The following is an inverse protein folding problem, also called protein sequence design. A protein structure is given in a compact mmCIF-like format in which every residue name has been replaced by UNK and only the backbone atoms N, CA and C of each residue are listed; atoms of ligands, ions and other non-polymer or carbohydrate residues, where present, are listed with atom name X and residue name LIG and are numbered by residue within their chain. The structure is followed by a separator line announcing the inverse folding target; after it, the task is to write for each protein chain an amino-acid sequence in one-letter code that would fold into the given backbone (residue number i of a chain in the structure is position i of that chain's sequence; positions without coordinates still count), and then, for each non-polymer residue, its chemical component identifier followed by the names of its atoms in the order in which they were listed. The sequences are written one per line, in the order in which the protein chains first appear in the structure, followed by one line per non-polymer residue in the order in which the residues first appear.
data_IF_771833940348
#
_entry.id   IF_771833940348
#
_cell.length_a   1.000
_cell.length_b   1.000
_cell.length_c   1.000
_cell.angle_alpha   90.00
_cell.angle_beta   90.00
_cell.angle_gamma   90.00
#
_symmetry.space_group_name_H-M   'P 1'
#
loop_
_entity.id
_entity.type
_entity.pdbx_description
1 polymer ?
#
# COMPACT_ATOMS: atom_id res chain seq x y z
N UNK A 1 -1.63 8.52 -27.57
CA UNK A 1 -2.51 8.50 -26.23
C UNK A 1 -1.79 8.93 -24.78
N UNK A 2 -2.40 9.75 -24.35
CA UNK A 2 -2.29 9.75 -22.59
C UNK A 2 -3.66 8.95 -22.36
N UNK A 3 -3.63 7.60 -22.50
CA UNK A 3 -4.66 6.44 -22.49
C UNK A 3 -4.17 5.01 -22.11
N UNK A 4 -4.07 5.21 -20.68
CA UNK A 4 -4.59 4.64 -19.60
C UNK A 4 -5.72 4.94 -18.88
N UNK A 5 -7.00 4.27 -19.46
CA UNK A 5 -8.08 5.08 -18.70
C UNK A 5 -7.93 4.30 -17.34
N UNK A 6 -8.30 4.98 -16.22
CA UNK A 6 -8.60 4.47 -14.78
C UNK A 6 -10.00 4.75 -14.59
N UNK A 7 -11.10 3.89 -14.27
CA UNK A 7 -11.75 4.11 -13.40
C UNK A 7 -12.36 4.47 -12.50
N UNK A 8 -10.77 5.10 -11.49
CA UNK A 8 -11.20 5.68 -10.27
C UNK A 8 -11.36 4.79 -9.43
N UNK A 9 -11.68 3.74 -9.32
CA UNK A 9 -12.04 3.24 -8.03
C UNK A 9 -10.89 1.93 -7.19
N UNK A 10 -11.56 2.50 -6.18
CA UNK A 10 -9.83 2.62 -5.12
C UNK A 10 -10.26 1.32 -4.48
N UNK A 11 -11.22 0.14 -5.00
CA UNK A 11 -11.53 -1.03 -4.18
C UNK A 11 -11.85 -2.05 -5.11
N UNK A 12 -12.45 -1.93 -6.46
CA UNK A 12 -12.62 -3.00 -7.86
C UNK A 12 -11.71 -3.32 -8.40
N UNK A 13 -10.64 -2.17 -9.03
CA UNK A 13 -9.58 -2.14 -9.95
C UNK A 13 -8.53 -2.14 -9.37
N UNK A 14 -7.63 -2.87 -9.11
CA UNK A 14 -6.30 -3.61 -8.47
C UNK A 14 -5.18 -2.44 -9.41
N UNK A 15 -5.36 -1.74 -10.80
CA UNK A 15 -4.76 -0.77 -11.06
C UNK A 15 -5.19 0.93 -10.52
N UNK A 16 -6.36 0.67 -10.28
CA UNK A 16 -6.57 2.27 -9.52
C UNK A 16 -6.18 1.87 -8.66
N UNK A 17 -6.60 1.05 -7.90
CA UNK A 17 -6.72 0.87 -6.60
C UNK A 17 -5.20 1.35 -5.36
N UNK A 18 -4.05 0.76 -6.23
CA UNK A 18 -2.66 0.97 -6.00
C UNK A 18 -2.00 2.69 -6.25
N UNK A 19 -2.95 3.74 -7.23
CA UNK A 19 -2.62 4.94 -7.55
C UNK A 19 -4.08 5.80 -6.62
N UNK A 20 -4.72 5.31 -6.34
CA UNK A 20 -5.43 6.37 -4.99
C UNK A 20 -4.81 6.05 -3.52
N UNK A 21 -4.39 4.61 -3.41
CA UNK A 21 -3.70 4.23 -2.23
C UNK A 21 -2.53 5.46 -2.26
N UNK A 22 -1.96 5.70 -3.00
CA UNK A 22 -0.50 6.43 -3.13
C UNK A 22 -0.97 8.04 -3.09
N UNK A 23 -2.09 8.47 -3.71
CA UNK A 23 -3.06 9.49 -3.96
C UNK A 23 -3.66 9.76 -2.07
N UNK A 24 -4.13 8.51 -1.67
CA UNK A 24 -4.08 8.94 0.08
C UNK A 24 -2.77 8.93 1.26
N UNK A 25 -2.14 8.59 0.67
CA UNK A 25 -0.98 8.67 1.36
C UNK A 25 -0.37 10.28 1.45
N UNK A 26 -0.20 10.63 0.13
CA UNK A 26 0.28 12.14 0.26
C UNK A 26 -0.62 13.24 0.94
N UNK A 27 -2.12 12.69 0.71
CA UNK A 27 -3.22 14.04 1.13
C UNK A 27 -2.73 13.92 2.82
N UNK A 28 -2.16 12.44 3.16
CA UNK A 28 -2.03 12.48 4.74
C UNK A 28 -0.66 13.18 5.15
N UNK A 29 0.37 12.79 4.28
CA UNK A 29 1.50 13.21 4.57
C UNK A 29 1.62 15.08 4.27
N UNK A 30 0.38 15.77 3.90
CA UNK A 30 0.78 16.62 3.61
C UNK A 30 -0.43 17.49 5.06
N UNK A 31 -1.42 16.85 5.50
CA UNK A 31 -1.74 17.05 6.49
C UNK A 31 -0.90 16.80 7.85
N UNK A 32 -0.36 15.76 7.63
CA UNK A 32 0.80 15.82 8.69
C UNK A 32 2.17 16.90 8.82
N UNK A 33 2.81 17.40 7.74
CA UNK A 33 3.66 18.46 7.36
C UNK A 33 2.93 19.60 7.86
N UNK A 34 1.77 20.26 7.74
CA UNK A 34 1.13 21.29 7.49
C UNK A 34 0.86 20.96 9.30
N UNK A 35 0.72 20.10 9.70
CA UNK A 35 0.38 20.02 11.24
C UNK A 35 1.29 20.47 11.70
N UNK A 36 2.25 19.62 11.34
CA UNK A 36 3.91 19.63 12.69
C UNK A 36 4.61 20.52 12.13
N UNK A 37 4.44 21.67 11.23
CA UNK A 37 5.34 22.47 10.87
C UNK A 37 4.76 23.70 11.51
N UNK A 38 3.57 23.66 12.33
CA UNK A 38 3.48 24.60 13.64
C UNK A 38 3.50 24.35 14.84
N UNK A 39 4.16 23.32 14.96
CA UNK A 39 4.43 22.65 16.60
C UNK A 39 3.28 21.65 17.16
N UNK A 40 2.25 21.52 16.35
CA UNK A 40 1.27 20.80 16.63
C UNK A 40 1.77 19.36 16.10
N UNK A 41 0.81 18.19 17.02
CA UNK A 41 0.96 16.72 16.84
C UNK A 41 -0.48 15.92 16.18
N UNK A 42 -0.19 14.78 15.53
CA UNK A 42 -0.83 13.91 15.19
C UNK A 42 -1.43 12.44 15.87
N UNK A 43 -2.48 13.09 16.27
CA UNK A 43 -3.30 11.61 17.18
C UNK A 43 -3.44 10.50 16.48
N UNK A 44 -3.16 9.33 15.74
CA UNK A 44 -3.21 8.61 15.75
C UNK A 44 -4.40 7.00 16.62
N UNK A 45 -5.50 6.77 15.35
CA UNK A 45 -7.02 6.61 16.08
C UNK A 45 -7.06 4.87 14.90
N UNK A 46 -6.88 3.62 15.76
CA UNK A 46 -7.60 2.40 14.58
C UNK A 46 -9.13 2.45 15.67
N UNK A 47 -10.16 2.41 14.88
CA UNK A 47 -11.14 1.87 15.26
C UNK A 47 -11.95 0.42 14.52
N UNK A 48 -12.52 -0.52 15.17
CA UNK A 48 -13.09 -1.85 15.18
C UNK A 48 -14.35 -1.85 16.09
N UNK A 49 -14.79 -3.41 15.66
CA UNK A 49 -15.70 -3.43 16.16
C UNK A 49 -15.61 -4.93 16.06
N UNK A 50 -16.12 -5.69 17.62
CA UNK A 50 -16.36 -7.24 18.32
C UNK A 50 -17.44 -7.15 17.24
N UNK A 51 -16.79 -8.85 16.10
CA UNK A 51 -17.72 -9.26 14.90
C UNK A 51 -17.40 -10.71 15.08
N UNK A 52 -18.17 -11.54 14.31
CA UNK A 52 -18.14 -12.66 14.44
C UNK A 52 -18.26 -13.59 13.05
N UNK A 53 -18.15 -14.36 12.64
CA UNK A 53 -18.20 -15.21 10.84
C UNK A 53 -19.53 -15.27 10.23
N UNK A 54 -20.56 -15.64 11.30
CA UNK A 54 -21.61 -14.81 10.69
C UNK A 54 -22.16 -13.11 10.58
N UNK A 55 -21.88 -12.21 10.79
CA UNK A 55 -22.13 -11.04 10.46
C UNK A 55 -21.81 -10.49 8.94
N UNK A 56 -22.32 -9.93 8.11
CA UNK A 56 -21.50 -9.67 7.10
C UNK A 56 -21.29 -8.40 6.65
N UNK A 57 -19.92 -8.20 5.92
CA UNK A 57 -19.44 -7.19 5.47
C UNK A 57 -20.13 -5.95 5.60
N UNK A 58 -21.57 -5.67 5.23
CA UNK A 58 -22.38 -4.60 5.10
C UNK A 58 -23.02 -4.34 6.41
N UNK A 59 -23.04 -5.20 7.50
CA UNK A 59 -23.48 -4.79 8.87
C UNK A 59 -21.70 -4.51 9.70
N UNK A 60 -20.77 -5.11 9.54
CA UNK A 60 -19.78 -4.79 10.25
C UNK A 60 -18.93 -3.01 9.63
N UNK A 61 -19.26 -2.85 8.21
CA UNK A 61 -19.04 -1.84 7.80
C UNK A 61 -19.83 -0.66 8.25
N UNK A 62 -21.41 -0.67 8.69
CA UNK A 62 -22.47 0.03 8.68
C UNK A 62 -21.86 0.63 10.62
N UNK A 63 -22.14 -0.52 11.43
CA UNK A 63 -21.84 -0.78 12.66
C UNK A 63 -20.66 0.36 13.03
N UNK A 64 -19.74 -0.04 12.54
CA UNK A 64 -18.31 0.88 12.54
C UNK A 64 -18.35 2.27 11.87
N UNK A 65 -18.82 2.30 10.69
CA UNK A 65 -19.18 4.08 10.10
C UNK A 65 -20.17 4.78 10.72
N UNK A 66 -21.18 4.17 11.22
CA UNK A 66 -21.90 4.92 12.07
C UNK A 66 -21.79 5.24 13.32
N UNK A 67 -21.12 4.53 14.35
CA UNK A 67 -20.70 4.52 15.42
C UNK A 67 -19.54 5.60 15.21
N UNK A 68 -18.63 5.70 14.34
CA UNK A 68 -17.43 6.94 14.33
C UNK A 68 -18.16 7.89 13.67
N UNK A 69 -18.98 7.92 12.27
CA UNK A 69 -19.77 9.44 12.09
C UNK A 69 -20.06 9.51 13.52
N UNK A 70 -20.94 9.33 14.40
CA UNK A 70 -21.58 9.93 15.41
C UNK A 70 -20.47 10.26 16.66
N UNK A 71 -19.73 9.46 16.86
CA UNK A 71 -18.71 9.92 17.26
C UNK A 71 -17.78 11.68 17.75
N UNK A 72 -18.23 12.17 16.47
CA UNK A 72 -18.03 13.23 15.45
C UNK A 72 -18.92 14.05 15.42
N UNK A 73 -19.87 14.22 16.27
CA UNK A 73 -21.17 15.07 16.26
C UNK A 73 -21.73 15.67 17.35
N UNK A 74 -21.89 16.42 16.96
CA UNK A 74 -22.70 17.26 18.74
C UNK A 74 -21.89 18.44 19.49
N UNK A 75 -22.54 18.72 20.69
CA UNK A 75 -22.45 19.50 21.13
C UNK A 75 -20.64 19.07 21.75
N UNK A 76 -20.53 17.48 22.76
CA UNK A 76 -19.51 17.00 23.38
C UNK A 76 -18.47 16.52 22.04
N UNK A 77 -18.64 16.60 20.77
CA UNK A 77 -17.45 17.06 19.82
C UNK A 77 -17.35 18.34 19.86
N UNK A 78 -18.10 19.21 19.95
CA UNK A 78 -17.34 20.54 19.78
C UNK A 78 -16.53 20.81 20.95
N UNK A 79 -16.97 20.17 21.99
CA UNK A 79 -15.93 20.70 22.87
C UNK A 79 -14.75 20.26 23.16
N UNK A 80 -14.77 18.64 23.18
CA UNK A 80 -13.30 18.28 22.85
C UNK A 80 -12.67 18.58 21.56
N UNK A 81 -12.95 19.41 20.04
CA UNK A 81 -12.12 20.17 19.36
C UNK A 81 -11.49 21.50 20.04
N UNK A 82 -12.32 21.96 20.89
CA UNK A 82 -11.97 23.14 21.75
C UNK A 82 -10.74 22.67 22.12
N UNK A 83 -11.60 21.98 23.61
CA UNK A 83 -10.79 21.36 24.85
C UNK A 83 -8.63 20.84 24.21
N UNK A 84 -8.66 20.21 23.14
CA UNK A 84 -7.85 19.56 22.55
C UNK A 84 -7.35 20.15 21.44
N UNK A 85 -8.14 21.24 21.36
CA UNK A 85 -7.17 21.90 19.42
C UNK A 85 -7.35 20.93 18.36
N UNK A 86 -8.27 19.93 18.14
CA UNK A 86 -8.40 19.10 17.05
C UNK A 86 -9.26 19.80 16.00
N UNK A 87 -8.47 20.12 15.21
CA UNK A 87 -8.51 20.67 14.08
C UNK A 87 -9.38 20.14 13.18
N UNK A 88 -9.45 18.43 13.22
CA UNK A 88 -10.72 17.81 12.01
C UNK A 88 -9.66 16.40 12.42
N UNK A 89 -10.29 15.35 11.37
CA UNK A 89 -10.25 14.10 11.62
C UNK A 89 -10.06 13.60 10.13
N UNK A 90 -9.05 12.81 9.28
CA UNK A 90 -9.00 12.36 8.25
C UNK A 90 -9.16 10.48 8.12
N UNK A 91 -10.15 9.84 7.40
CA UNK A 91 -10.35 8.83 7.92
C UNK A 91 -10.33 7.73 6.88
N UNK A 92 -8.88 6.87 7.01
CA UNK A 92 -8.76 5.86 6.17
C UNK A 92 -9.57 4.18 6.53
N UNK A 93 -10.28 3.76 5.68
CA UNK A 93 -10.87 2.26 5.89
C UNK A 93 -9.99 1.56 5.52
N UNK A 94 -9.92 -0.04 5.96
CA UNK A 94 -9.24 -1.04 6.15
C UNK A 94 -10.24 -2.17 5.93
N UNK A 95 -10.08 -3.25 5.09
CA UNK A 95 -10.81 -4.01 4.71
C UNK A 95 -10.56 -5.43 4.59
N UNK A 96 -10.55 -6.77 5.90
CA UNK A 96 -9.65 -7.75 5.55
C UNK A 96 -10.51 -8.99 5.99
N UNK A 97 -10.17 -10.03 5.36
CA UNK A 97 -11.19 -11.58 5.93
C UNK A 97 -10.10 -12.53 6.45
N UNK A 98 -10.83 -13.23 7.38
CA UNK A 98 -10.52 -14.60 7.73
C UNK A 98 -11.40 -15.35 8.38
N UNK A 99 -10.85 -16.30 8.05
CA UNK A 99 -11.78 -17.74 7.93
C UNK A 99 -12.57 -18.08 9.06
N UNK A 100 -11.50 -17.45 10.43
CA UNK A 100 -11.90 -17.68 11.76
C UNK A 100 -13.28 -16.57 12.38
N UNK A 101 -13.16 -15.55 11.89
CA UNK A 101 -13.49 -14.43 12.06
C UNK A 101 -14.31 -13.51 11.38
N UNK A 102 -14.72 -13.89 9.90
CA UNK A 102 -15.14 -13.33 9.27
C UNK A 102 -14.43 -12.14 8.49
N UNK A 103 -15.08 -10.83 8.57
CA UNK A 103 -14.63 -9.44 7.72
C UNK A 103 -14.20 -8.83 8.80
N UNK A 104 -13.10 -8.41 8.68
CA UNK A 104 -12.16 -7.38 9.41
C UNK A 104 -12.78 -6.13 9.23
N UNK A 105 -13.64 -4.87 9.04
CA UNK A 105 -14.02 -3.96 8.73
C UNK A 105 -12.91 -2.33 9.53
N UNK A 106 -12.16 -1.87 9.52
CA UNK A 106 -11.42 -1.02 10.32
C UNK A 106 -11.28 0.17 10.05
N UNK A 107 -11.31 1.09 11.12
CA UNK A 107 -10.98 2.64 10.11
C UNK A 107 -9.82 3.06 10.73
N UNK A 108 -8.49 3.76 10.14
CA UNK A 108 -7.56 4.25 10.49
C UNK A 108 -7.73 5.74 10.54
N UNK A 109 -8.15 6.29 11.73
CA UNK A 109 -7.70 7.70 12.12
C UNK A 109 -6.37 8.73 12.24
N UNK A 110 -6.49 9.72 11.38
CA UNK A 110 -5.49 11.20 11.57
C UNK A 110 -6.30 12.07 12.24
N UNK A 111 -5.97 12.44 13.34
CA UNK A 111 -6.21 13.35 14.58
C UNK A 111 -5.65 14.69 14.17
N UNK A 112 -5.11 15.64 12.97
CA UNK A 112 -4.28 16.28 13.49
C UNK A 112 -4.81 17.41 14.46
N UNK A 113 -3.76 17.99 15.41
CA UNK A 113 -3.67 18.72 16.67
C UNK A 113 -3.05 19.96 16.48
N UNK A 114 -3.83 21.00 16.71
CA UNK A 114 -3.11 22.03 16.44
C UNK A 114 -2.06 22.60 17.29
N UNK A 115 -1.14 23.51 17.37
CA UNK A 115 0.20 24.06 17.68
C UNK A 115 -0.04 24.14 19.43
N UNK A 116 1.19 24.94 19.72
CA UNK A 116 1.41 24.69 21.01
C UNK A 116 0.10 25.72 21.86
N UNK A 117 -0.02 25.44 23.22
CA UNK A 117 -0.92 26.81 23.78
C UNK A 117 -0.02 27.38 24.31
N UNK A 118 -0.95 28.49 25.43
CA UNK A 118 -0.01 29.57 25.60
C UNK A 118 0.34 29.03 26.76
N UNK A 119 -0.71 28.30 27.76
CA UNK A 119 -0.27 27.14 29.14
C UNK A 119 1.03 26.32 28.87
N UNK A 120 0.74 25.81 27.68
CA UNK A 120 2.00 24.84 27.11
C UNK A 120 3.14 25.50 27.20
N UNK A 121 3.13 26.54 26.56
CA UNK A 121 4.60 27.05 26.28
C UNK A 121 5.10 27.73 27.71
N UNK A 122 3.88 28.45 28.53
CA UNK A 122 4.38 28.85 29.68
C UNK A 122 4.48 27.71 30.62
N UNK A 123 4.31 26.53 30.62
CA UNK A 123 5.02 25.55 31.40
C UNK A 123 6.39 24.86 30.97
N UNK A 124 6.52 25.13 29.15
CA UNK A 124 7.81 25.11 29.30
C UNK A 124 9.03 25.77 28.94
N UNK A 125 8.81 27.14 29.22
CA UNK A 125 9.76 27.90 29.29
C UNK A 125 10.05 27.94 28.27
N UNK A 126 11.55 27.79 28.00
CA UNK A 126 12.16 27.98 26.70
C UNK A 126 12.92 26.26 25.88
N UNK A 127 12.48 25.36 26.79
CA UNK A 127 12.43 24.08 26.69
C UNK A 127 11.63 23.03 25.38
N UNK A 128 12.22 22.83 24.44
CA UNK A 128 11.56 22.95 22.94
C UNK A 128 10.51 21.95 23.42
N UNK A 129 11.81 20.74 24.27
CA UNK A 129 11.65 18.97 24.04
C UNK A 129 10.15 19.26 24.96
N UNK A 130 10.51 19.50 26.31
CA UNK A 130 9.34 19.74 27.36
C UNK A 130 7.81 20.51 26.33
N UNK A 131 8.23 21.16 25.53
CA UNK A 131 7.13 21.94 25.05
C UNK A 131 6.20 20.33 23.97
N UNK A 132 7.07 19.76 23.01
CA UNK A 132 7.08 19.09 22.25
C UNK A 132 6.11 17.61 23.27
N UNK A 133 6.72 17.38 23.98
CA UNK A 133 6.33 16.99 24.83
C UNK A 133 4.84 16.82 25.47
N UNK A 134 4.41 18.08 25.94
CA UNK A 134 2.99 18.36 26.17
C UNK A 134 2.20 18.09 25.07
N UNK A 135 2.34 18.76 23.88
CA UNK A 135 1.17 19.15 22.80
C UNK A 135 1.14 17.09 22.44
N UNK A 136 2.04 16.86 22.39
CA UNK A 136 1.83 15.45 22.22
C UNK A 136 1.21 14.29 23.29
N UNK A 137 1.22 14.76 24.62
CA UNK A 137 0.39 14.29 25.49
C UNK A 137 -1.45 14.28 25.31
N UNK A 138 -1.11 15.92 24.88
CA UNK A 138 -2.25 16.51 24.40
C UNK A 138 -3.24 15.80 23.20
N UNK A 139 -2.20 15.40 21.88
CA UNK A 139 -2.77 14.98 20.82
C UNK A 139 -2.94 13.13 21.20
N UNK A 140 -2.46 12.69 22.28
CA UNK A 140 -3.05 11.55 22.78
C UNK A 140 -4.25 10.98 23.67
N UNK A 141 -4.50 12.40 24.15
CA UNK A 141 -5.91 12.61 25.29
C UNK A 141 -6.62 13.02 24.17
N UNK A 142 -6.43 13.52 22.88
CA UNK A 142 -7.77 13.69 21.90
C UNK A 142 -7.75 12.26 21.17
N UNK A 143 -6.61 11.29 20.60
CA UNK A 143 -7.26 10.20 20.31
C UNK A 143 -7.85 9.32 21.67
N UNK A 144 -7.70 9.13 22.88
CA UNK A 144 -7.65 8.18 23.81
C UNK A 144 -9.74 8.75 24.18
N UNK A 145 -9.76 10.01 23.88
CA UNK A 145 -11.49 10.60 24.39
C UNK A 145 -12.12 10.51 22.96
N UNK A 146 -11.66 10.56 21.61
CA UNK A 146 -12.34 9.89 20.55
C UNK A 146 -12.78 8.38 20.60
N UNK A 147 -11.83 7.76 21.20
CA UNK A 147 -11.40 6.24 21.17
C UNK A 147 -12.87 5.83 21.96
N UNK A 148 -13.02 6.55 23.21
CA UNK A 148 -14.07 5.96 24.14
C UNK A 148 -15.08 6.64 23.47
N UNK A 149 -15.39 7.48 23.74
CA UNK A 149 -16.48 8.15 22.77
C UNK A 149 -17.25 7.07 21.61
N UNK A 150 -16.43 6.62 20.63
CA UNK A 150 -16.70 5.33 19.51
C UNK A 150 -17.02 4.27 20.19
N UNK A 151 -16.34 3.90 21.18
CA UNK A 151 -16.96 2.62 21.96
C UNK A 151 -18.15 2.71 22.56
N UNK A 152 -18.60 4.08 22.93
CA UNK A 152 -20.04 4.18 23.88
C UNK A 152 -20.96 4.18 22.56
N UNK A 153 -20.02 4.85 21.41
CA UNK A 153 -21.27 4.93 20.05
C UNK A 153 -21.94 3.07 19.88
N UNK A 154 -20.88 2.60 20.12
CA UNK A 154 -20.67 0.85 19.24
C UNK A 154 -21.92 0.12 20.71
N UNK A 155 -21.36 0.86 21.53
CA UNK A 155 -22.51 -0.14 22.54
C UNK A 155 -24.19 0.76 22.87
N UNK A 156 -24.42 1.65 22.28
CA UNK A 156 -25.48 2.25 21.99
C UNK A 156 -26.51 1.26 21.04
N UNK A 157 -25.34 0.98 20.11
CA UNK A 157 -26.18 0.18 18.70
C UNK A 157 -26.20 -1.20 19.08
N UNK A 158 -26.34 -1.92 20.54
CA UNK A 158 -25.84 -3.20 20.48
C UNK A 158 -24.67 -3.77 20.54
N UNK A 159 -23.46 -3.15 19.82
CA UNK A 159 -22.63 -3.85 19.60
C UNK A 159 -21.55 -3.83 20.87
N UNK A 160 -21.01 -5.02 20.39
CA UNK A 160 -19.58 -4.69 20.93
C UNK A 160 -18.13 -4.89 21.07
N UNK A 161 -17.48 -4.36 21.71
CA UNK A 161 -15.76 -3.26 21.66
C UNK A 161 -14.67 -3.97 22.75
N UNK A 162 -14.03 -4.47 22.09
CA UNK A 162 -12.87 -5.09 23.09
C UNK A 162 -12.43 -3.49 24.37
N UNK A 163 -12.49 -3.55 25.11
CA UNK A 163 -11.90 -2.28 25.97
C UNK A 163 -10.35 -2.33 25.57
N UNK A 164 -9.85 -3.28 25.65
CA UNK A 164 -8.08 -3.59 25.28
C UNK A 164 -8.08 -3.33 24.35
N UNK A 165 -8.42 -4.24 22.93
CA UNK A 165 -8.13 -4.26 21.76
C UNK A 165 -9.24 -3.75 20.38
N UNK A 166 -10.81 -3.17 21.02
CA UNK A 166 -11.19 -2.87 19.80
C UNK A 166 -10.75 -1.06 19.49
N UNK A 167 -9.73 -0.30 19.94
CA UNK A 167 -9.44 0.54 19.67
C UNK A 167 -7.91 0.69 20.01
N UNK A 168 -7.13 0.89 19.13
CA UNK A 168 -5.54 1.12 19.66
C UNK A 168 -5.45 2.85 19.27
N UNK A 169 -4.75 3.70 19.96
CA UNK A 169 -4.37 4.79 20.02
C UNK A 169 -2.55 4.75 20.09
N UNK A 170 -1.95 6.03 19.52
CA UNK A 170 -0.87 6.37 19.29
C UNK A 170 -1.06 7.88 19.02
N UNK A 171 0.33 8.11 19.33
CA UNK A 171 0.70 9.77 18.25
C UNK A 171 2.23 9.08 17.28
N UNK A 172 2.06 9.86 16.33
CA UNK A 172 2.70 9.48 14.91
C UNK A 172 3.77 10.46 15.47
N UNK A 173 5.08 9.56 15.17
CA UNK A 173 6.63 9.93 15.57
C UNK A 173 7.03 11.38 14.42
N UNK A 174 6.53 10.99 12.98
CA UNK A 174 6.44 12.19 11.97
C UNK A 174 5.95 11.93 11.03
N UNK A 175 5.62 12.54 9.35
CA UNK A 175 5.08 12.71 8.65
C UNK A 175 4.83 11.38 7.91
N UNK A 176 5.95 10.92 7.48
CA UNK A 176 6.09 9.14 6.83
C UNK A 176 5.19 8.04 8.12
N UNK A 177 5.47 8.00 9.32
CA UNK A 177 4.53 7.56 10.48
C UNK A 177 3.04 7.45 10.00
N UNK A 178 2.68 8.85 10.19
CA UNK A 178 1.00 9.30 9.88
C UNK A 178 0.58 8.90 8.59
N UNK A 179 1.42 8.99 7.34
CA UNK A 179 1.03 8.88 6.22
C UNK A 179 0.63 7.17 6.16
N UNK A 180 1.87 5.94 6.48
CA UNK A 180 1.91 5.29 6.33
C UNK A 180 1.13 4.39 7.34
N UNK A 181 0.56 5.11 8.51
CA UNK A 181 -0.38 3.86 9.54
C UNK A 181 -1.62 4.16 8.63
N UNK A 182 -2.23 5.14 8.67
CA UNK A 182 -3.46 5.84 7.73
C UNK A 182 -3.39 4.87 6.31
N UNK A 183 -2.74 5.02 5.64
CA UNK A 183 -2.44 4.04 4.13
C UNK A 183 -2.70 2.58 4.39
N UNK A 184 -2.57 1.69 5.76
CA UNK A 184 -2.37 0.82 5.70
C UNK A 184 -3.50 -0.17 5.50
N UNK A 185 -4.39 0.10 5.13
CA UNK A 185 -5.93 -0.02 4.75
C UNK A 185 -6.15 -0.02 3.16
N UNK A 186 -4.84 -0.05 2.50
CA UNK A 186 -5.30 0.58 0.71
C UNK A 186 -3.86 -0.83 0.16
N UNK A 187 -4.26 -0.86 -1.28
CA UNK A 187 -3.61 -1.25 -1.95
C UNK A 187 -2.12 -1.11 -2.25
N UNK A 188 -1.55 0.23 -1.89
CA UNK A 188 -0.06 0.56 -1.65
C UNK A 188 0.96 -0.42 -0.53
N UNK A 189 -0.13 -0.63 0.49
CA UNK A 189 0.57 -1.01 1.12
C UNK A 189 0.64 -2.92 0.94
N UNK A 190 -0.10 -3.51 -0.06
CA UNK A 190 -0.04 -5.03 -0.46
C UNK A 190 1.47 -4.63 -1.10
N UNK A 191 1.31 -3.40 -1.94
CA UNK A 191 2.10 -3.04 -3.36
C UNK A 191 3.53 -3.22 -3.16
N UNK A 192 3.99 -1.84 -2.03
CA UNK A 192 5.05 -1.29 -1.53
C UNK A 192 5.90 -2.59 -0.79
N UNK A 193 5.30 -3.75 -0.73
CA UNK A 193 5.94 -4.48 0.33
C UNK A 193 5.52 -4.26 2.07
N UNK A 194 4.77 -3.48 2.18
CA UNK A 194 4.09 -3.33 3.75
C UNK A 194 4.39 -4.73 4.42
N UNK A 195 5.30 -5.25 5.11
CA UNK A 195 5.43 -6.50 5.42
C UNK A 195 4.08 -7.63 6.40
N UNK A 196 3.22 -7.93 5.68
CA UNK A 196 2.41 -8.52 6.74
C UNK A 196 3.58 -9.63 7.43
N UNK A 197 3.68 -9.43 8.51
CA UNK A 197 4.54 -10.69 9.33
C UNK A 197 4.04 -12.06 9.22
N UNK A 198 4.84 -13.11 8.69
CA UNK A 198 4.54 -14.32 8.32
C UNK A 198 3.32 -15.22 8.72
N UNK A 199 3.08 -14.77 10.27
CA UNK A 199 2.22 -15.01 10.66
C UNK A 199 1.03 -15.07 10.71
N UNK A 200 0.95 -13.33 9.76
CA UNK A 200 0.02 -12.63 10.02
C UNK A 200 -1.09 -12.77 8.52
N UNK A 201 0.00 -13.13 7.84
CA UNK A 201 -0.54 -13.69 6.21
C UNK A 201 -1.24 -14.70 6.01
N UNK A 202 -1.10 -15.63 6.73
CA UNK A 202 -1.37 -16.82 6.81
C UNK A 202 -2.54 -16.75 7.81
N UNK A 203 -3.36 -15.72 8.22
CA UNK A 203 -4.29 -15.81 9.30
C UNK A 203 -5.48 -14.54 8.87
N UNK A 204 -5.35 -13.62 7.93
CA UNK A 204 -6.10 -12.62 7.28
C UNK A 204 -5.39 -12.18 5.98
N UNK A 205 -6.68 -12.51 5.43
CA UNK A 205 -6.51 -12.33 3.79
C UNK A 205 -7.01 -10.71 3.22
N UNK A 206 -6.49 -10.36 2.64
CA UNK A 206 -7.01 -9.05 1.96
C UNK A 206 -7.90 -8.81 1.00
N UNK A 207 -8.97 -8.43 0.68
CA UNK A 207 -9.90 -8.78 -0.45
C UNK A 207 -8.89 -9.04 -1.72
N UNK A 208 -7.43 -8.88 -2.30
CA UNK A 208 -7.26 -9.55 -3.54
C UNK A 208 -6.75 -10.56 -3.03
N UNK A 209 -6.01 -11.42 -1.63
CA UNK A 209 -5.90 -12.39 -1.28
C UNK A 209 -7.29 -13.11 -1.51
N UNK A 210 -8.40 -12.98 -1.36
CA UNK A 210 -9.79 -13.42 -1.53
C UNK A 210 -10.44 -13.41 -3.26
N UNK A 211 -10.04 -12.48 -3.93
CA UNK A 211 -10.30 -12.32 -5.43
C UNK A 211 -9.58 -13.49 -5.63
N UNK A 212 -7.73 -13.67 -5.70
CA UNK A 212 -7.44 -14.46 -6.34
C UNK A 212 -7.45 -16.27 -6.20
N UNK A 213 -7.66 -16.63 -4.44
CA UNK A 213 -8.60 -17.52 -4.24
C UNK A 213 -9.80 -17.87 -4.67
N UNK A 214 -10.60 -17.09 -5.38
CA UNK A 214 -11.74 -16.68 -5.99
C UNK A 214 -11.94 -17.75 -7.18
N UNK A 215 -10.93 -16.70 -8.19
CA UNK A 215 -10.29 -17.25 -9.78
C UNK A 215 -9.85 -18.49 -9.80
N UNK A 216 -9.24 -18.97 -8.41
CA UNK A 216 -8.42 -20.40 -8.72
C UNK A 216 -9.78 -21.34 -8.02
N UNK A 217 -10.22 -21.15 -8.31
CA UNK A 217 -11.72 -22.09 -8.04
C UNK A 217 -12.51 -21.91 -6.62
N UNK A 218 -11.74 -21.24 -5.44
CA UNK A 218 -12.72 -21.74 -4.46
C UNK A 218 -13.89 -20.88 -4.47
N UNK A 219 -15.42 -22.32 -4.36
CA UNK A 219 -16.55 -21.31 -4.12
C UNK A 219 -16.40 -20.69 -3.16
N UNK A 220 -16.18 -20.84 -1.92
CA UNK A 220 -16.17 -19.56 -1.03
C UNK A 220 -15.88 -18.39 -0.93
N UNK A 221 -14.74 -18.29 -1.01
CA UNK A 221 -14.01 -17.03 -1.71
C UNK A 221 -14.95 -16.18 -2.82
N UNK A 222 -15.21 -16.71 -3.81
CA UNK A 222 -16.37 -16.60 -4.73
C UNK A 222 -17.54 -16.04 -4.07
N UNK A 223 -18.10 -15.83 -3.42
CA UNK A 223 -19.26 -15.78 -2.37
C UNK A 223 -18.76 -14.20 -1.41
N UNK A 224 -17.38 -14.49 -1.02
CA UNK A 224 -16.88 -13.23 -0.05
C UNK A 224 -16.24 -12.22 -1.27
N UNK A 225 -15.92 -12.77 -2.62
CA UNK A 225 -15.55 -11.37 -3.26
C UNK A 225 -16.67 -11.16 -3.51
N UNK A 226 -17.73 -11.64 -4.10
CA UNK A 226 -18.85 -11.22 -4.31
C UNK A 226 -19.90 -9.76 -3.48
N UNK A 227 -19.74 -10.00 -2.23
CA UNK A 227 -19.96 -9.83 -0.77
C UNK A 227 -19.42 -8.29 -0.57
N UNK A 228 -17.86 -8.21 -0.90
CA UNK A 228 -17.45 -7.64 -0.90
C UNK A 228 -17.17 -6.61 -2.20
N UNK A 229 -17.54 -6.95 -3.74
CA UNK A 229 -17.99 -5.99 -4.75
C UNK A 229 -19.37 -5.22 -4.55
N UNK A 230 -20.19 -5.94 -3.50
CA UNK A 230 -21.47 -5.52 -3.68
C UNK A 230 -21.62 -4.36 -2.43
N UNK A 231 -20.72 -4.47 -1.87
CA UNK A 231 -20.71 -3.59 -0.47
C UNK A 231 -19.61 -2.67 -0.16
N UNK A 232 -18.10 -2.40 -0.64
CA UNK A 232 -16.96 -1.78 -0.57
C UNK A 232 -17.23 -0.71 -1.45
N UNK A 233 -17.88 -0.28 -2.71
CA UNK A 233 -18.27 0.95 -3.96
C UNK A 233 -19.04 1.55 -2.91
N UNK A 234 -18.86 3.01 -3.42
CA UNK A 234 -19.07 4.37 -3.19
C UNK A 234 -18.23 4.51 -1.57
N UNK A 235 -17.35 3.36 -0.77
CA UNK A 235 -17.02 3.99 0.34
C UNK A 235 -15.63 4.82 -0.31
N UNK A 236 -16.17 6.29 0.48
CA UNK A 236 -15.11 7.30 0.63
C UNK A 236 -13.72 6.83 1.73
N UNK A 237 -12.56 7.85 1.12
CA UNK A 237 -11.39 7.16 1.84
C UNK A 237 -10.77 8.45 2.20
N UNK A 238 -10.29 8.80 3.13
CA UNK A 238 -8.98 9.81 3.70
C UNK A 238 -9.69 11.00 2.97
N UNK A 239 -10.80 11.40 2.96
CA UNK A 239 -11.25 13.04 2.69
C UNK A 239 -10.36 13.87 3.33
N UNK A 240 -10.02 15.42 2.85
CA UNK A 240 -9.49 16.54 3.79
C UNK A 240 -10.57 17.38 3.14
N UNK A 241 -11.65 17.51 4.75
CA UNK A 241 -12.93 18.30 4.46
C UNK A 241 -12.22 19.74 4.32
N UNK A 242 -12.95 20.89 3.68
CA UNK A 242 -12.72 22.05 3.83
C UNK A 242 -12.34 23.20 4.69
N UNK A 243 -13.17 22.19 5.49
CA UNK A 243 -12.87 23.21 7.32
C UNK A 243 -11.25 22.81 7.56
N UNK A 244 -10.77 21.70 7.71
CA UNK A 244 -9.67 20.81 7.86
C UNK A 244 -8.33 21.43 7.09
N UNK A 245 -8.99 21.68 5.74
CA UNK A 245 -7.91 22.45 4.60
C UNK A 245 -7.88 23.71 5.17
N UNK A 246 -8.76 24.37 5.17
CA UNK A 246 -8.47 26.00 5.95
C UNK A 246 -8.18 26.38 7.12
N UNK A 247 -7.91 25.23 7.83
CA UNK A 247 -7.38 25.49 8.93
C UNK A 247 -5.58 24.95 9.32
N UNK A 248 -5.27 24.05 8.39
CA UNK A 248 -3.93 23.76 7.79
C UNK A 248 -3.11 24.42 6.81
N UNK A 249 -3.85 25.22 6.01
CA UNK A 249 -3.66 26.16 4.78
C UNK A 249 -3.13 25.34 3.64
N UNK A 250 -4.14 24.04 3.45
CA UNK A 250 -3.39 23.25 2.77
C UNK A 250 -4.86 23.83 1.58
N UNK A 251 -5.04 22.60 0.40
CA UNK A 251 -5.91 22.02 -0.52
C UNK A 251 -6.33 21.55 -0.25
N UNK A 252 -7.75 21.64 -0.56
CA UNK A 252 -9.23 20.37 -0.16
C UNK A 252 -8.88 19.32 -0.70
N UNK A 253 -9.25 18.34 -0.58
CA UNK A 253 -9.72 17.33 -1.33
C UNK A 253 -10.63 18.02 -1.71
N UNK A 254 -10.87 18.30 -3.21
CA UNK A 254 -12.30 17.98 -4.22
C UNK A 254 -13.22 17.64 -3.65
N UNK A 255 -14.10 17.42 -3.48
CA UNK A 255 -15.62 15.99 -3.09
C UNK A 255 -14.89 14.71 -3.80
N UNK A 256 -14.47 13.85 -3.31
CA UNK A 256 -14.30 12.53 -3.31
C UNK A 256 -15.67 11.65 -3.32
N UNK A 257 -16.72 11.94 -4.41
CA UNK A 257 -17.82 11.69 -4.82
C UNK A 257 -17.50 10.22 -5.04
N UNK A 258 -17.97 9.59 -4.30
CA UNK A 258 -17.52 7.94 -4.20
C UNK A 258 -18.54 7.46 -5.64
N UNK A 259 -18.86 7.96 -6.42
CA UNK A 259 -19.32 7.86 -7.49
C UNK A 259 -18.03 6.88 -8.34
N UNK A 260 -18.11 5.70 -8.33
CA UNK A 260 -17.97 4.98 -9.19
C UNK A 260 -18.84 5.49 -10.41
N UNK A 261 -18.00 6.26 -11.39
CA UNK A 261 -18.22 6.12 -12.97
C UNK A 261 -18.37 4.73 -13.59
N UNK A 262 -18.96 3.64 -13.14
CA UNK A 262 -19.63 2.62 -13.77
C UNK A 262 -20.15 3.14 -15.07
N UNK A 263 -19.33 3.39 -16.20
CA UNK A 263 -19.37 4.21 -17.69
C UNK A 263 -20.73 2.84 -17.80
N UNK A 264 -21.93 3.58 -18.80
CA UNK A 264 -22.39 3.09 -19.92
C UNK A 264 -21.54 2.19 -20.80
N UNK A 265 -21.82 1.12 -21.74
CA UNK A 265 -20.64 0.46 -22.17
C UNK A 265 -20.06 1.07 -23.13
N UNK A 266 -18.62 1.10 -22.75
CA UNK A 266 -18.25 1.57 -24.02
C UNK A 266 -18.26 1.05 -25.26
N UNK A 267 -17.89 1.43 -26.24
CA UNK A 267 -17.60 0.67 -27.41
C UNK A 267 -16.91 -0.25 -27.28
N UNK A 268 -16.61 -1.47 -26.98
CA UNK A 268 -16.10 -2.64 -26.81
C UNK A 268 -15.13 -2.68 -28.49
N UNK A 269 -14.16 -2.28 -28.08
CA UNK A 269 -12.80 -2.24 -29.65
C UNK A 269 -12.84 -3.69 -29.64
N UNK A 270 -12.33 -4.52 -28.99
CA UNK A 270 -12.66 -5.93 -28.62
C UNK A 270 -12.45 -6.85 -26.86
N UNK A 271 -11.60 -8.09 -27.51
CA UNK A 271 -11.24 -8.69 -26.13
C UNK A 271 -10.11 -9.43 -26.55
N UNK A 272 -9.28 -9.29 -25.21
CA UNK A 272 -8.29 -9.93 -24.41
C UNK A 272 -8.36 -10.91 -23.71
N UNK A 273 -7.96 -12.18 -23.62
CA UNK A 273 -7.47 -13.65 -22.76
C UNK A 273 -7.09 -12.90 -21.80
N UNK A 274 -7.41 -13.24 -20.16
CA UNK A 274 -6.51 -12.68 -19.44
C UNK A 274 -4.94 -13.46 -19.08
N UNK A 275 -4.50 -14.71 -20.41
CA UNK A 275 -3.57 -15.15 -19.96
C UNK A 275 -2.85 -14.30 -20.89
N UNK A 276 -3.17 -14.33 -22.07
CA UNK A 276 -2.16 -13.28 -23.58
C UNK A 276 -2.56 -11.51 -22.46
N UNK A 277 -3.00 -11.43 -21.82
CA UNK A 277 -3.14 -9.95 -21.31
C UNK A 277 -1.77 -9.91 -20.12
N UNK A 278 -1.61 -11.07 -19.12
CA UNK A 278 -0.73 -11.15 -18.48
C UNK A 278 0.41 -11.57 -18.88
N UNK A 279 0.99 -12.60 -20.04
CA UNK A 279 1.91 -12.16 -21.03
C UNK A 279 2.50 -11.00 -21.43
N UNK A 280 1.45 -10.29 -21.81
CA UNK A 280 1.99 -8.99 -21.94
C UNK A 280 2.48 -7.99 -21.14
N UNK A 281 1.96 -7.92 -20.11
CA UNK A 281 2.37 -7.33 -19.34
C UNK A 281 3.41 -7.53 -18.66
N UNK A 282 3.95 -9.15 -18.12
CA UNK A 282 5.01 -9.38 -17.82
C UNK A 282 6.53 -9.01 -18.57
N UNK A 283 6.26 -8.94 -20.37
CA UNK A 283 6.97 -8.40 -20.87
C UNK A 283 7.13 -6.67 -21.21
N UNK A 284 6.07 -5.93 -20.44
CA UNK A 284 5.88 -4.46 -20.84
C UNK A 284 5.11 -4.02 -21.81
N UNK A 285 4.65 -4.84 -22.80
CA UNK A 285 4.36 -5.04 -24.10
C UNK A 285 2.61 -4.20 -23.89
N UNK A 286 2.16 -3.81 -22.80
CA UNK A 286 0.91 -3.42 -22.83
C UNK A 286 1.19 -2.00 -23.38
N UNK A 287 1.40 -1.25 -23.33
CA UNK A 287 1.82 0.13 -24.15
C UNK A 287 2.22 -0.40 -25.59
N UNK A 288 2.89 -0.79 -25.96
CA UNK A 288 2.41 -1.52 -27.89
C UNK A 288 1.43 -1.85 -28.01
N UNK A 289 0.21 -3.01 -27.61
CA UNK A 289 -0.58 -2.73 -28.11
C UNK A 289 -1.43 -2.01 -27.67
N UNK A 290 -1.72 -1.24 -26.91
CA UNK A 290 -2.86 0.15 -26.86
C UNK A 290 -2.50 0.91 -27.54
N UNK A 291 -0.93 1.54 -28.07
CA UNK A 291 -0.84 1.90 -29.18
C UNK A 291 -0.91 1.64 -30.56
N UNK A 292 -1.14 0.36 -30.74
CA UNK A 292 -1.31 -0.30 -31.87
C UNK A 292 -2.80 -0.23 -32.45
N UNK A 293 -4.15 -0.83 -31.06
CA UNK A 293 -4.92 -0.38 -31.17
C UNK A 293 -5.54 1.51 -31.50
N UNK A 294 -4.54 2.45 -31.09
CA UNK A 294 -4.36 3.85 -31.61
C UNK A 294 -4.77 4.26 -33.17
N UNK A 295 -3.64 3.34 -33.39
CA UNK A 295 -3.83 3.58 -35.16
C UNK A 295 -4.52 2.40 -35.86
N UNK A 296 -5.42 1.14 -35.62
CA UNK A 296 -6.18 0.78 -35.90
C UNK A 296 -7.72 0.72 -35.73
N UNK A 297 -7.86 1.25 -34.76
CA UNK A 297 -9.40 0.93 -34.16
C UNK A 297 -10.00 -0.01 -33.60
N UNK A 298 -11.55 -0.51 -34.39
CA UNK A 298 -11.92 -2.43 -33.63
C UNK A 298 -11.39 -2.63 -35.07
N UNK A 299 -11.35 -2.35 -35.84
CA UNK A 299 -10.95 -3.55 -37.39
C UNK A 299 -9.68 -3.54 -37.08
N UNK A 300 -8.61 -3.13 -36.93
CA UNK A 300 -7.24 -3.50 -36.55
C UNK A 300 -6.67 -4.20 -35.10
N UNK A 301 -8.28 -4.64 -34.32
CA UNK A 301 -7.60 -5.10 -33.16
C UNK A 301 -7.18 -6.39 -33.43
N UNK A 302 -7.70 -7.30 -34.58
CA UNK A 302 -7.15 -8.36 -34.71
C UNK A 302 -5.71 -8.69 -34.79
N UNK A 303 -4.95 -8.00 -35.75
CA UNK A 303 -3.82 -7.70 -35.84
C UNK A 303 -2.99 -7.21 -35.08
N UNK A 304 -3.47 -6.40 -33.92
CA UNK A 304 -2.83 -5.42 -33.38
C UNK A 304 -2.45 -6.60 -32.14
N UNK A 305 -3.79 -7.58 -32.02
CA UNK A 305 -3.10 -8.80 -30.96
C UNK A 305 -2.23 -9.61 -31.69
N UNK A 306 -1.93 -10.23 -32.31
CA UNK A 306 -1.26 -10.90 -33.37
C UNK A 306 0.27 -10.51 -33.61
N UNK A 307 0.27 -9.07 -33.70
CA UNK A 307 1.42 -8.20 -33.82
C UNK A 307 2.23 -8.26 -32.30
N UNK A 308 1.28 -8.38 -31.41
CA UNK A 308 1.56 -8.44 -29.85
C UNK A 308 2.02 -9.83 -29.16
N UNK A 309 1.12 -10.86 -29.70
CA UNK A 309 1.97 -12.40 -29.26
C UNK A 309 2.84 -12.21 -29.93
N UNK A 310 3.29 -12.29 -31.39
CA UNK A 310 4.22 -12.05 -31.69
C UNK A 310 6.06 -12.08 -31.34
N UNK A 311 5.47 -10.12 -31.01
CA UNK A 311 6.52 -9.88 -29.93
C UNK A 311 6.95 -10.64 -28.72
N UNK A 312 5.86 -11.07 -28.01
CA UNK A 312 5.75 -11.71 -26.94
C UNK A 312 6.34 -13.33 -27.27
N UNK A 313 6.17 -13.80 -27.90
CA UNK A 313 6.98 -15.19 -28.39
C UNK A 313 8.33 -14.78 -28.85
N UNK A 314 8.69 -14.14 -29.43
CA UNK A 314 10.33 -13.17 -29.37
C UNK A 314 11.27 -13.16 -28.33
N UNK A 315 9.73 -12.66 -27.39
CA UNK A 315 11.08 -12.33 -26.25
C UNK A 315 10.50 -13.33 -24.70
N UNK A 316 9.61 -14.36 -25.22
CA UNK A 316 9.74 -15.25 -24.44
C UNK A 316 11.22 -16.59 -24.94
N UNK A 317 11.34 -16.53 -26.16
CA UNK A 317 12.10 -17.32 -26.76
C UNK A 317 13.95 -16.62 -26.07
N UNK A 318 13.81 -15.53 -26.29
CA UNK A 318 15.06 -14.62 -25.67
C UNK A 318 15.07 -15.41 -24.29
N UNK A 319 14.28 -14.82 -23.37
CA UNK A 319 14.30 -15.12 -21.94
C UNK A 319 14.40 -16.66 -21.36
N UNK A 320 14.24 -17.92 -22.30
CA UNK A 320 14.79 -19.04 -22.22
C UNK A 320 15.87 -18.94 -22.80
N UNK A 321 16.74 -18.88 -23.58
CA UNK A 321 17.73 -18.77 -24.37
C UNK A 321 18.81 -17.74 -22.99
N UNK A 322 18.21 -16.88 -22.00
CA UNK A 322 19.08 -16.13 -21.00
C UNK A 322 18.71 -17.21 -19.97
N UNK A 323 18.11 -17.57 -19.52
CA UNK A 323 17.54 -18.67 -18.64
C UNK A 323 18.18 -19.54 -18.49
N UNK A 324 18.72 -20.41 -20.17
CA UNK A 324 19.42 -21.93 -20.22
C UNK A 324 20.51 -21.36 -20.09
N UNK A 325 21.12 -20.20 -21.06
CA UNK A 325 22.88 -19.62 -20.67
C UNK A 325 22.92 -19.52 -19.18
N UNK A 326 21.96 -18.69 -18.15
CA UNK A 326 22.29 -18.57 -16.56
C UNK A 326 22.38 -19.77 -16.10
N UNK A 327 21.76 -20.82 -16.11
CA UNK A 327 21.70 -21.91 -15.81
C UNK A 327 22.75 -22.98 -16.07
N UNK A 328 23.30 -22.51 -16.94
CA UNK A 328 24.79 -23.75 -17.77
C UNK A 328 26.16 -22.76 -16.65
N UNK A 329 25.83 -21.33 -17.16
CA UNK A 329 27.53 -20.90 -15.95
C UNK A 329 27.05 -21.47 -14.43
N UNK A 330 25.49 -21.67 -13.81
CA UNK A 330 25.61 -22.17 -12.48
C UNK A 330 26.25 -23.26 -12.35
N UNK A 331 26.01 -24.50 -13.21
CA UNK A 331 26.55 -25.74 -13.07
C UNK A 331 27.67 -25.60 -13.53
N UNK A 332 29.01 -24.97 -14.31
CA UNK A 332 29.59 -24.93 -14.44
C UNK A 332 30.16 -23.93 -13.17
N UNK A 333 30.28 -23.09 -12.90
CA UNK A 333 31.15 -22.34 -11.46
C UNK A 333 30.37 -23.19 -10.60
N UNK A 334 29.40 -23.72 -10.36
CA UNK A 334 28.42 -24.25 -8.82
C UNK A 334 28.94 -25.59 -8.71
N UNK A 335 29.19 -26.69 -9.49
CA UNK A 335 29.52 -28.14 -9.59
C UNK A 335 28.02 -29.07 -9.65
N UNK A 336 26.82 -28.37 -9.99
CA UNK A 336 25.48 -29.10 -9.35
C UNK A 336 24.72 -28.86 -8.50
N UNK A 337 25.36 -27.96 -7.97
CA UNK A 337 24.49 -27.05 -6.81
C UNK A 337 23.04 -26.56 -7.43
N UNK A 338 21.86 -27.37 -6.46
CA UNK A 338 20.50 -27.47 -7.56
C UNK A 338 19.62 -26.01 -6.63
N UNK A 339 19.87 -25.29 -7.69
CA UNK A 339 19.85 -23.65 -7.57
C UNK A 339 17.93 -23.80 -7.79
N UNK A 340 17.42 -23.60 -6.83
CA UNK A 340 15.87 -23.77 -6.84
C UNK A 340 15.18 -22.68 -7.14
N UNK A 341 15.84 -21.57 -7.44
CA UNK A 341 15.32 -19.92 -7.93
C UNK A 341 16.28 -19.13 -8.26
N UNK A 342 16.19 -18.46 -9.52
CA UNK A 342 16.66 -17.54 -10.23
C UNK A 342 15.32 -16.50 -10.67
N UNK A 343 15.89 -15.11 -10.15
CA UNK A 343 15.32 -14.64 -9.80
C UNK A 343 16.07 -13.16 -10.60
N UNK A 344 15.78 -12.52 -12.37
CA UNK A 344 16.57 -11.95 -12.65
C UNK A 344 15.24 -10.67 -13.11
N UNK A 345 15.71 -9.49 -12.29
CA UNK A 345 15.03 -8.38 -12.08
C UNK A 345 16.14 -7.20 -13.06
N UNK A 346 15.75 -6.33 -13.92
CA UNK A 346 16.53 -5.70 -14.76
C UNK A 346 16.68 -4.80 -13.58
N UNK A 347 17.82 -3.84 -14.29
CA UNK A 347 18.55 -2.94 -13.43
C UNK A 347 18.56 -1.75 -14.45
N UNK A 348 18.20 -0.52 -13.55
CA UNK A 348 17.70 1.18 -14.31
C UNK A 348 16.89 1.09 -12.85
N UNK A 349 17.79 2.26 -12.24
CA UNK A 349 17.34 3.65 -11.17
C UNK A 349 18.40 4.32 -10.34
N UNK A 350 17.93 4.93 -9.59
CA UNK A 350 18.73 5.99 -9.03
C UNK A 350 18.78 6.40 -7.14
N UNK A 351 19.63 7.30 -6.96
CA UNK A 351 21.23 7.77 -6.85
C UNK A 351 21.76 7.63 -6.07
N UNK A 352 22.24 7.84 -5.04
CA UNK A 352 23.49 7.88 -4.23
C UNK A 352 23.83 7.21 -2.72
N UNK A 353 24.72 7.11 -2.41
CA UNK A 353 25.61 6.76 -0.88
C UNK A 353 26.11 6.04 -0.45
N UNK A 354 27.35 5.88 -0.12
CA UNK A 354 28.47 5.53 1.19
C UNK A 354 27.95 4.09 1.93
N UNK A 355 28.90 2.99 1.54
CA UNK A 355 28.63 1.76 2.29
C UNK A 355 29.74 0.99 1.69
N UNK A 356 31.16 0.40 2.32
CA UNK A 356 32.26 -0.55 2.12
C UNK A 356 31.55 -1.57 0.94
N UNK A 357 30.36 -1.89 1.38
CA UNK A 357 29.64 -3.07 0.42
C UNK A 357 29.80 -2.82 -1.12
N UNK A 358 29.34 -1.35 -1.38
CA UNK A 358 29.73 -0.74 -2.69
C UNK A 358 31.17 -1.28 -3.39
N UNK A 359 32.21 -1.15 -2.53
CA UNK A 359 33.12 -0.92 -2.55
C UNK A 359 33.68 -2.15 -3.19
N UNK A 360 33.67 -3.17 -2.38
CA UNK A 360 33.54 -4.73 -2.39
C UNK A 360 33.00 -5.19 -3.63
N UNK A 361 31.75 -4.34 -4.29
CA UNK A 361 31.07 -4.81 -5.41
C UNK A 361 31.66 -4.29 -6.29
N UNK A 362 32.13 -2.94 -6.56
CA UNK A 362 33.43 -3.22 -7.65
C UNK A 362 34.17 -3.36 -8.12
N UNK A 363 35.06 -3.57 -6.68
CA UNK A 363 36.01 -4.79 -6.56
C UNK A 363 36.07 -6.34 -7.40
N UNK A 364 34.83 -6.64 -7.42
CA UNK A 364 34.25 -7.63 -8.08
C UNK A 364 34.30 -8.02 -9.37
N UNK A 365 33.32 -6.32 -9.95
CA UNK A 365 33.31 -6.23 -10.97
C UNK A 365 34.88 -5.89 -11.40
N UNK A 366 36.04 -5.30 -11.22
CA UNK A 366 36.82 -5.37 -11.66
C UNK A 366 38.01 -6.32 -11.41
N UNK A 367 37.87 -7.33 -10.46
CA UNK A 367 38.25 -8.88 -10.82
C UNK A 367 38.11 -9.25 -11.63
N UNK A 368 36.39 -9.38 -11.60
CA UNK A 368 35.68 -9.93 -13.67
C UNK A 368 36.12 -9.71 -14.56
N UNK A 369 36.74 -8.40 -14.51
CA UNK A 369 37.51 -7.67 -16.07
C UNK A 369 38.76 -8.33 -16.05
N UNK A 370 39.42 -8.35 -14.83
CA UNK A 370 40.85 -8.83 -15.43
C UNK A 370 41.12 -10.25 -15.07
N UNK A 371 40.02 -11.07 -14.46
CA UNK A 371 40.21 -12.83 -15.02
C UNK A 371 39.89 -12.61 -16.52
N UNK A 372 38.64 -12.24 -17.45
CA UNK A 372 38.29 -12.23 -18.60
C UNK A 372 39.94 -11.50 -19.29
N UNK A 373 40.29 -10.73 -18.90
CA UNK A 373 41.71 -10.20 -19.59
C UNK A 373 42.67 -11.33 -19.48
N UNK A 374 42.45 -12.29 -17.65
CA UNK A 374 43.46 -12.78 -17.72
C UNK A 374 43.49 -14.45 -18.00
N UNK A 375 42.03 -14.76 -18.74
CA UNK A 375 41.60 -16.24 -19.58
C UNK A 375 42.28 -15.88 -20.98
N UNK A 376 43.18 -15.50 -20.78
CA UNK A 376 44.58 -15.00 -22.55
C UNK A 376 45.74 -15.72 -21.97
N UNK A 377 46.13 -16.46 -21.00
CA UNK A 377 47.59 -16.54 -20.29
C UNK A 377 47.18 -17.93 -19.98
N UNK A 378 46.53 -18.90 -20.20
CA UNK A 378 46.75 -20.01 -19.45
C UNK A 378 48.42 -21.09 -19.28
N UNK A 379 48.49 -21.60 -18.23
CA UNK A 379 49.18 -22.89 -18.12
C UNK A 379 48.63 -24.07 -17.04
N UNK A 380 47.93 -25.05 -18.21
CA UNK A 380 48.06 -26.51 -18.26
C UNK A 380 48.76 -27.03 -16.87
N UNK A 381 48.78 -26.76 -15.76
CA UNK A 381 49.21 -27.69 -14.82
C UNK A 381 48.58 -28.20 -13.64
N UNK A 382 47.26 -28.64 -13.69
CA UNK A 382 45.80 -29.34 -13.88
C UNK A 382 45.59 -29.34 -12.00
N UNK A 383 46.39 -28.73 -11.15
CA UNK A 383 46.19 -28.60 -10.02
C UNK A 383 44.42 -28.05 -9.25
N UNK A 384 43.91 -28.69 -8.35
CA UNK A 384 42.39 -27.90 -7.73
C UNK A 384 43.14 -26.76 -6.81
N UNK A 385 42.25 -25.61 -6.94
CA UNK A 385 42.71 -24.40 -6.01
C UNK A 385 41.93 -24.68 -5.17
N UNK A 386 42.74 -24.14 -3.56
CA UNK A 386 41.40 -24.37 -1.99
C UNK A 386 42.29 -23.07 -2.12
N UNK A 387 41.41 -22.45 -1.13
CA UNK A 387 40.96 -20.54 -0.72
C UNK A 387 40.73 -20.81 0.83
N UNK A 388 41.42 -20.54 1.55
CA UNK A 388 40.50 -20.68 3.26
C UNK A 388 40.43 -18.85 3.09
N UNK A 389 39.47 -18.13 3.79
CA UNK A 389 38.65 -17.17 4.02
C UNK A 389 39.37 -16.59 5.04
N UNK A 390 40.21 -17.04 5.93
CA UNK A 390 40.61 -16.76 7.51
C UNK A 390 42.23 -15.69 7.47
N UNK A 391 42.96 -15.94 6.68
CA UNK A 391 44.29 -15.28 6.69
C UNK A 391 44.19 -14.78 5.72
N UNK A 392 45.19 -13.52 5.62
CA UNK A 392 45.01 -12.04 4.72
C UNK A 392 43.42 -11.48 4.55
N UNK A 393 42.99 -10.54 5.41
CA UNK A 393 43.60 -9.31 5.76
C UNK A 393 45.05 -7.72 4.85
#
# INVERSE_FOLDING_TARGET
MSGVYRCGSPWLCPVCAVWKALERAEKIEDVAKATFGRGGQVGMLVLTASHSNDMSLADVKKLVQDASSKARKGRAWIDAQDEYGIMGVVVGQEVTYSRVNGWHYHQHLCIPVDGPTDEEKARAGENEAVLEALVRERAEKAARWLAAAYKDQIRARGGKVSDRHGCRVRVADDCEDASGYTAKGSMAWEVSGGHKDVTKAASSMTPWDVAAAAIDGNAFMVQRWREYVDVMPGTRTCVVSAALAKKLGITASETEEGEQELHERDDIVGRVEAPIWRRWMRFGLAATFLSRIEYGGAEGFADAVDATERDADILTARRAEDEAALRSIVDEVFGGATVVRLDCKRADDRIPFETAEQAAREAKMRAVREADRRQRLAPSDGRPWVLDCREAA
#
